data_IF_777266771345
#
_entry.id   IF_777266771345
#
_cell.length_a   1.000
_cell.length_b   1.000
_cell.length_c   1.000
_cell.angle_alpha   90.00
_cell.angle_beta   90.00
_cell.angle_gamma   90.00
#
_symmetry.space_group_name_H-M   'P 1'
#
loop_
_entity.id
_entity.type
_entity.pdbx_description
1 polymer ?
#
# COMPACT_ATOMS: atom_id res chain seq x y z
N UNK A 1 -14.05 -14.60 -10.51
CA UNK A 1 -12.71 -14.50 -9.56
C UNK A 1 -12.09 -13.33 -8.27
N UNK A 2 -13.07 -12.64 -8.81
CA UNK A 2 -12.95 -11.05 -7.85
C UNK A 2 -12.88 -10.79 -6.46
N UNK A 3 -13.87 -11.77 -6.41
CA UNK A 3 -14.85 -11.52 -4.94
C UNK A 3 -13.87 -12.11 -4.21
N UNK A 4 -13.34 -12.97 -3.95
CA UNK A 4 -12.02 -13.71 -3.10
C UNK A 4 -11.07 -12.36 -2.31
N UNK A 5 -10.78 -11.82 -4.16
CA UNK A 5 -9.16 -11.21 -3.66
C UNK A 5 -9.24 -9.85 -2.88
N UNK A 6 -11.15 -9.07 -3.02
CA UNK A 6 -11.50 -8.07 -2.37
C UNK A 6 -11.43 -8.18 -0.71
N UNK A 7 -11.76 -8.93 -0.63
CA UNK A 7 -11.87 -9.74 1.18
C UNK A 7 -10.44 -9.82 1.63
N UNK A 8 -9.28 -10.60 0.62
CA UNK A 8 -8.20 -10.27 1.62
C UNK A 8 -7.45 -8.93 2.53
N UNK A 9 -7.85 -8.08 1.00
CA UNK A 9 -6.59 -6.77 1.21
C UNK A 9 -7.88 -6.10 2.25
N UNK A 10 -9.00 -5.79 2.59
CA UNK A 10 -9.84 -5.34 3.38
C UNK A 10 -9.64 -6.18 4.94
N UNK A 11 -9.12 -7.74 5.00
CA UNK A 11 -8.68 -8.61 5.87
C UNK A 11 -7.50 -7.65 6.59
N UNK A 12 -6.23 -7.81 5.80
CA UNK A 12 -5.79 -7.27 6.01
C UNK A 12 -5.17 -5.71 6.70
N UNK A 13 -6.47 -4.69 5.55
CA UNK A 13 -6.09 -3.69 6.49
C UNK A 13 -7.04 -3.84 8.06
N UNK A 14 -7.35 -4.51 8.56
CA UNK A 14 -8.55 -4.70 9.82
C UNK A 14 -7.04 -5.22 10.66
N UNK A 15 -6.59 -6.06 10.01
CA UNK A 15 -5.17 -6.49 10.96
C UNK A 15 -4.43 -5.53 11.33
N UNK A 16 -3.83 -4.84 10.28
CA UNK A 16 -2.74 -3.55 10.53
C UNK A 16 -3.71 -2.47 11.23
N UNK A 17 -4.85 -2.07 11.14
CA UNK A 17 -5.62 -1.11 11.95
C UNK A 17 -5.60 -1.86 13.55
N UNK A 18 -6.02 -2.74 13.72
CA UNK A 18 -5.74 -3.80 15.11
C UNK A 18 -4.14 -3.54 15.37
N UNK A 19 -3.51 -3.89 15.02
CA UNK A 19 -1.71 -3.79 15.51
C UNK A 19 -1.29 -2.09 15.58
N UNK A 20 -2.26 -1.59 15.07
CA UNK A 20 -1.88 -0.28 15.22
C UNK A 20 -2.44 0.54 16.41
N UNK A 21 -4.08 0.02 16.61
CA UNK A 21 -4.16 0.20 18.04
C UNK A 21 -3.54 -0.10 19.11
N UNK A 22 -3.56 -1.48 19.01
CA UNK A 22 -2.54 -2.22 20.14
C UNK A 22 -1.25 -1.44 20.56
N UNK A 23 -0.82 -1.00 19.22
CA UNK A 23 0.57 -0.06 19.44
C UNK A 23 0.04 1.45 20.48
N UNK A 24 -0.71 2.09 20.19
CA UNK A 24 -0.99 3.47 20.29
C UNK A 24 -2.05 3.12 22.17
N UNK A 25 -2.34 1.98 22.43
CA UNK A 25 -2.47 1.61 23.67
C UNK A 25 -1.84 1.04 24.81
N UNK A 26 -0.82 0.68 24.01
CA UNK A 26 0.30 0.56 24.72
C UNK A 26 1.52 1.27 24.75
N UNK A 27 1.63 2.30 24.08
CA UNK A 27 2.44 3.69 24.39
C UNK A 27 1.54 4.53 25.19
N UNK A 28 -0.63 4.22 25.69
CA UNK A 28 -0.31 5.04 26.33
C UNK A 28 -0.32 4.68 28.12
N UNK A 29 -0.04 3.04 28.21
CA UNK A 29 0.14 2.94 29.00
C UNK A 29 1.48 2.70 29.66
N UNK A 30 2.32 2.83 28.76
CA UNK A 30 4.14 3.06 28.81
C UNK A 30 4.13 4.67 29.44
N UNK A 31 3.33 4.99 28.97
CA UNK A 31 3.60 6.84 29.19
C UNK A 31 2.91 6.85 30.58
N UNK A 32 1.62 6.06 30.76
CA UNK A 32 0.77 6.82 31.97
C UNK A 32 2.08 5.80 33.45
N UNK A 33 2.29 4.82 33.09
CA UNK A 33 3.53 3.62 34.07
C UNK A 33 4.83 5.07 34.32
N UNK A 34 5.06 5.55 33.47
CA UNK A 34 6.30 6.77 33.35
C UNK A 34 5.44 7.85 34.07
N UNK A 35 4.36 7.91 34.11
CA UNK A 35 4.45 9.36 34.64
C UNK A 35 3.87 8.51 36.54
N UNK A 36 3.94 8.07 36.42
CA UNK A 36 3.11 6.94 37.96
C UNK A 36 2.07 7.68 38.57
N UNK A 37 1.54 8.11 37.42
CA UNK A 37 -0.03 8.95 37.83
C UNK A 37 -1.13 7.99 37.68
N UNK A 38 -1.21 7.40 39.18
CA UNK A 38 -1.57 6.26 39.71
C UNK A 38 -3.61 6.62 40.21
N UNK A 39 -3.85 8.29 39.70
CA UNK A 39 -4.66 8.80 40.65
C UNK A 39 -5.99 8.30 38.73
N UNK A 40 -5.30 8.77 37.35
CA UNK A 40 -5.71 8.66 36.25
C UNK A 40 -5.95 6.96 36.07
N UNK A 41 -4.64 6.31 36.49
CA UNK A 41 -4.87 5.00 35.80
C UNK A 41 -5.98 4.19 36.97
N UNK A 42 -6.50 4.98 38.20
CA UNK A 42 -7.36 4.51 39.09
C UNK A 42 -8.51 4.64 38.63
N UNK A 43 -9.19 5.17 37.61
CA UNK A 43 -10.05 5.46 37.02
C UNK A 43 -10.02 5.10 35.56
N UNK A 44 -9.41 4.86 34.86
CA UNK A 44 -9.39 3.89 33.74
C UNK A 44 -9.30 2.53 34.26
N UNK A 45 -8.68 2.01 34.86
CA UNK A 45 -8.74 0.61 35.68
C UNK A 45 -10.07 0.02 34.84
N UNK A 46 -10.92 -0.08 35.45
CA UNK A 46 -12.40 -0.35 35.07
C UNK A 46 -12.53 -0.78 34.03
N UNK A 47 -12.44 0.33 32.89
CA UNK A 47 -12.87 0.80 31.83
C UNK A 47 -11.85 -0.06 30.59
N UNK A 48 -10.54 -0.74 31.07
CA UNK A 48 -9.61 -0.88 30.19
C UNK A 48 -10.33 -1.67 28.93
N UNK A 49 -10.99 -2.69 28.96
CA UNK A 49 -11.36 -3.42 28.05
C UNK A 49 -12.60 -2.53 27.02
N UNK A 50 -12.87 -1.62 27.51
CA UNK A 50 -13.85 -0.55 26.68
C UNK A 50 -12.75 0.50 26.10
N UNK A 51 -11.67 1.13 26.51
CA UNK A 51 -10.42 1.92 26.33
C UNK A 51 -9.41 1.21 25.37
N UNK A 52 -9.73 -0.39 25.41
CA UNK A 52 -8.67 -1.34 24.04
C UNK A 52 -9.44 -0.88 23.16
N UNK A 53 -10.80 -1.59 23.48
CA UNK A 53 -11.88 -1.41 22.13
C UNK A 53 -11.82 0.16 21.49
N UNK A 54 -11.87 1.24 22.58
CA UNK A 54 -11.39 2.04 21.55
C UNK A 54 -10.07 2.21 20.44
N UNK A 55 -9.33 2.46 20.89
CA UNK A 55 -8.11 2.65 20.35
C UNK A 55 -7.90 1.37 19.32
N UNK A 56 -8.77 -0.03 18.97
CA UNK A 56 -8.95 -0.83 17.86
C UNK A 56 -9.51 -0.20 17.44
N UNK A 57 -10.45 0.69 17.30
CA UNK A 57 -11.27 1.53 16.42
C UNK A 57 -10.69 2.68 15.15
N UNK A 58 -10.12 2.91 16.42
CA UNK A 58 -8.79 4.39 16.40
C UNK A 58 -7.92 4.15 15.50
N UNK A 59 -7.54 2.96 15.84
CA UNK A 59 -6.38 2.16 14.74
C UNK A 59 -6.84 1.77 13.32
N UNK A 60 -7.94 1.45 13.35
CA UNK A 60 -8.79 0.66 11.90
C UNK A 60 -9.27 1.91 11.24
N UNK A 61 -9.62 3.48 12.28
CA UNK A 61 -9.77 4.38 11.18
C UNK A 61 -8.30 5.42 10.80
N UNK A 62 -7.65 5.09 11.40
CA UNK A 62 -6.30 5.55 10.63
C UNK A 62 -5.85 4.52 9.39
N UNK A 63 -5.86 3.08 9.63
CA UNK A 63 -5.25 2.87 8.56
C UNK A 63 -6.64 2.88 7.47
N UNK A 64 -7.35 3.22 8.11
CA UNK A 64 -8.51 3.55 6.57
C UNK A 64 -8.59 4.80 5.95
N UNK A 65 -8.33 5.61 6.90
CA UNK A 65 -7.85 7.53 6.03
C UNK A 65 -6.18 7.23 5.70
N UNK A 66 -4.93 6.60 5.95
CA UNK A 66 -4.01 6.05 5.29
C UNK A 66 -4.25 5.03 3.91
N UNK A 67 -5.39 4.88 3.71
CA UNK A 67 -5.35 3.88 2.55
C UNK A 67 -6.34 4.71 1.70
N UNK A 68 -6.74 5.69 1.51
CA UNK A 68 -7.73 5.82 1.15
C UNK A 68 -7.42 6.50 -0.74
N UNK A 69 -8.31 5.84 -1.44
CA UNK A 69 -6.91 5.94 -3.06
C UNK A 69 -7.23 6.75 -3.82
N UNK A 70 -5.68 6.89 -4.11
CA UNK A 70 -5.17 8.26 -4.99
C UNK A 70 -6.18 8.53 -6.12
N UNK A 71 -7.37 7.95 -6.56
CA UNK A 71 -8.11 7.98 -7.57
C UNK A 71 -9.23 8.23 -7.11
N UNK A 72 -9.94 9.47 -6.99
CA UNK A 72 -11.44 9.79 -6.42
C UNK A 72 -11.36 11.40 -6.13
N UNK A 73 -12.56 12.23 -5.97
CA UNK A 73 -12.76 13.41 -5.76
C UNK A 73 -11.56 13.92 -4.23
N UNK A 74 -11.72 12.66 -3.47
CA UNK A 74 -11.07 12.52 -2.09
C UNK A 74 -9.67 12.68 -2.55
N UNK A 75 -8.76 12.52 -3.40
CA UNK A 75 -7.41 13.19 -3.51
C UNK A 75 -7.19 14.18 -3.84
N UNK A 76 -8.03 15.08 -4.60
CA UNK A 76 -7.86 16.59 -4.83
C UNK A 76 -8.06 17.01 -4.10
N UNK A 77 -8.13 17.08 -2.83
CA UNK A 77 -7.94 17.70 -1.52
C UNK A 77 -7.11 17.26 -0.79
N UNK A 78 -6.28 16.43 -1.05
CA UNK A 78 -5.07 16.42 -0.41
C UNK A 78 -3.84 16.81 -1.97
N UNK A 79 -3.82 17.27 -2.67
CA UNK A 79 -3.03 18.29 -3.64
C UNK A 79 -2.66 19.53 -3.98
N UNK A 80 -1.08 19.90 -3.90
CA UNK A 80 -1.06 21.56 -4.44
C UNK A 80 -1.42 22.13 -3.09
N UNK A 81 -2.16 22.84 -2.87
CA UNK A 81 -2.70 24.23 -2.31
C UNK A 81 -3.47 23.76 -0.78
N UNK A 82 -4.38 22.64 -1.49
CA UNK A 82 -5.45 22.72 -0.63
C UNK A 82 -5.10 21.64 0.37
N UNK A 83 -3.67 20.83 0.32
CA UNK A 83 -2.93 20.29 1.08
C UNK A 83 -2.36 20.89 1.95
N UNK A 84 -1.66 22.06 1.95
CA UNK A 84 -1.54 23.33 2.76
C UNK A 84 -2.29 23.69 3.54
N UNK A 85 -3.79 24.38 2.94
CA UNK A 85 -4.75 24.46 3.97
C UNK A 85 -5.05 23.53 4.77
N UNK A 86 -4.95 22.02 4.35
CA UNK A 86 -5.25 21.32 5.78
C UNK A 86 -4.33 20.88 7.06
N UNK A 87 -3.44 21.38 6.58
CA UNK A 87 -2.00 21.45 7.57
C UNK A 87 -2.55 22.45 8.55
N UNK A 88 -3.03 23.63 8.00
CA UNK A 88 -3.45 25.00 8.88
C UNK A 88 -4.72 24.48 9.06
N UNK A 89 -5.41 23.85 8.73
CA UNK A 89 -7.04 23.70 9.59
C UNK A 89 -6.48 22.58 10.80
N UNK A 90 -5.47 21.54 10.61
CA UNK A 90 -5.31 20.47 11.94
C UNK A 90 -4.24 21.45 12.71
N UNK A 91 -3.99 22.45 12.63
CA UNK A 91 -3.05 23.24 13.06
C UNK A 91 -4.15 23.98 14.12
N UNK A 92 -5.30 24.30 13.56
CA UNK A 92 -6.02 25.32 13.87
C UNK A 92 -6.79 24.27 15.20
N UNK A 93 -7.53 23.38 14.46
CA UNK A 93 -7.82 22.14 15.58
C UNK A 93 -7.17 21.50 16.48
N UNK A 94 -6.11 21.36 16.62
CA UNK A 94 -4.74 21.00 17.77
C UNK A 94 -5.01 22.15 18.63
N UNK A 95 -5.40 23.70 18.42
CA UNK A 95 -5.40 24.42 19.40
C UNK A 95 -6.35 24.58 20.13
N UNK A 96 -7.85 24.37 18.79
CA UNK A 96 -9.09 24.19 19.17
C UNK A 96 -9.02 23.21 20.68
N UNK A 97 -8.64 22.33 20.34
CA UNK A 97 -8.67 20.67 21.32
C UNK A 97 -8.24 20.70 22.45
N UNK A 98 -7.00 21.67 22.47
CA UNK A 98 -6.10 22.34 23.51
C UNK A 98 -7.09 22.74 24.67
N UNK A 99 -7.92 23.82 23.95
CA UNK A 99 -8.55 24.44 25.08
C UNK A 99 -10.27 23.58 25.90
N UNK A 100 -10.14 22.46 25.09
CA UNK A 100 -11.37 21.58 25.51
C UNK A 100 -10.96 20.73 26.43
N UNK A 101 -9.65 19.93 25.78
CA UNK A 101 -8.93 18.73 27.06
C UNK A 101 -8.07 18.93 28.11
N UNK A 102 -8.39 18.38 29.26
CA UNK A 102 -7.21 18.57 29.96
C UNK A 102 -5.72 18.51 29.92
N UNK A 103 -4.45 18.86 30.55
CA UNK A 103 -3.47 18.94 30.56
C UNK A 103 -2.90 17.26 30.38
N UNK A 104 -3.12 16.05 31.05
CA UNK A 104 -3.24 14.83 30.79
C UNK A 104 -3.49 14.23 29.45
N UNK A 105 -4.77 14.77 29.14
CA UNK A 105 -4.72 14.50 28.14
C UNK A 105 -4.90 14.49 27.07
N UNK A 106 -3.68 15.93 27.22
CA UNK A 106 -3.37 16.24 26.16
C UNK A 106 -2.02 15.65 25.47
N UNK A 107 -1.03 15.42 26.97
CA UNK A 107 0.30 14.84 26.67
C UNK A 107 -0.15 13.13 26.06
N UNK A 108 -0.99 12.85 26.72
CA UNK A 108 -1.46 11.38 26.05
C UNK A 108 -1.63 11.77 24.23
N UNK A 109 -2.50 12.37 23.81
CA UNK A 109 -2.70 12.99 22.27
C UNK A 109 -1.46 13.04 21.51
N UNK A 110 -0.67 13.62 22.29
CA UNK A 110 0.69 13.79 21.64
C UNK A 110 1.59 12.67 21.49
N UNK A 111 1.93 11.88 22.52
CA UNK A 111 2.32 10.82 22.08
C UNK A 111 2.08 10.07 21.51
N UNK A 112 0.99 9.56 21.55
CA UNK A 112 -0.03 8.87 20.48
C UNK A 112 0.32 9.45 18.69
N UNK A 113 0.36 10.73 18.95
CA UNK A 113 0.69 11.20 17.30
C UNK A 113 1.47 11.21 17.26
N UNK A 114 2.58 11.38 17.91
CA UNK A 114 4.25 11.33 17.93
C UNK A 114 4.13 9.63 17.25
N UNK A 115 4.08 8.36 18.06
CA UNK A 115 3.46 7.54 17.41
C UNK A 115 3.32 7.18 16.09
N UNK A 116 2.02 7.40 16.20
CA UNK A 116 1.39 7.27 14.54
C UNK A 116 2.66 8.10 13.50
N UNK A 117 3.14 9.41 13.85
CA UNK A 117 4.01 9.86 12.88
C UNK A 117 5.34 8.52 12.25
N UNK A 118 5.53 8.36 13.66
CA UNK A 118 7.22 7.80 13.82
C UNK A 118 6.96 6.09 12.64
N UNK A 119 5.36 5.47 13.03
CA UNK A 119 5.11 4.70 12.29
C UNK A 119 4.95 4.90 10.86
N UNK A 120 3.90 6.19 10.45
CA UNK A 120 4.11 6.22 8.69
C UNK A 120 5.38 6.73 8.52
N UNK A 121 6.80 7.42 8.92
CA UNK A 121 7.70 7.69 8.31
C UNK A 121 8.77 6.28 8.09
N UNK A 122 8.57 4.97 8.82
CA UNK A 122 8.59 3.61 8.94
C UNK A 122 8.25 3.09 7.72
N UNK A 123 7.01 3.24 7.58
CA UNK A 123 6.03 2.60 6.12
C UNK A 123 6.69 3.10 5.09
N UNK A 124 6.61 4.14 5.03
CA UNK A 124 7.36 5.13 3.62
C UNK A 124 8.84 5.08 3.47
N UNK A 125 9.49 5.26 4.74
CA UNK A 125 11.27 4.46 4.24
C UNK A 125 11.11 2.71 4.11
N UNK A 126 10.31 2.18 4.48
CA UNK A 126 10.05 0.79 3.94
C UNK A 126 9.73 0.66 2.17
N UNK A 127 8.71 1.38 1.97
CA UNK A 127 8.21 1.49 0.79
C UNK A 127 8.64 2.34 -0.46
N UNK A 128 10.09 3.52 -0.09
CA UNK A 128 11.22 3.77 -0.92
C UNK A 128 12.18 2.65 -0.70
N UNK A 129 12.77 2.29 -0.07
CA UNK A 129 13.38 0.89 0.04
C UNK A 129 13.21 0.14 -0.71
N UNK A 130 12.31 -0.14 -0.88
CA UNK A 130 11.09 -1.44 -1.76
C UNK A 130 11.26 -0.92 -2.83
N UNK A 131 11.07 0.39 -3.47
CA UNK A 131 10.66 1.17 -4.56
C UNK A 131 12.52 1.40 -4.91
N UNK A 132 13.70 1.49 -3.91
CA UNK A 132 15.01 1.64 -4.32
C UNK A 132 15.86 0.26 -4.78
N UNK A 133 14.59 -0.48 -4.36
CA UNK A 133 15.42 -2.21 -4.58
C UNK A 133 15.29 -2.58 -5.86
N UNK A 134 13.20 -2.72 -5.83
CA UNK A 134 12.78 -2.41 -7.57
C UNK A 134 13.69 -1.40 -8.49
N UNK A 135 14.39 -0.01 -8.51
CA UNK A 135 14.67 0.21 -9.47
C UNK A 135 16.11 0.78 -9.27
N UNK A 136 16.60 0.62 -8.28
CA UNK A 136 18.63 0.83 -7.67
C UNK A 136 18.88 -0.65 -8.29
N UNK A 137 18.63 -2.05 -8.12
CA UNK A 137 19.36 -3.03 -9.24
C UNK A 137 18.82 -2.21 -10.54
N UNK A 138 20.15 -1.58 -11.05
CA UNK A 138 20.21 -1.44 -12.56
C UNK A 138 19.87 -2.78 -13.23
N UNK A 139 18.82 -2.88 -13.34
CA UNK A 139 18.49 -4.17 -14.43
C UNK A 139 18.68 -3.40 -15.28
N UNK A 140 19.74 -4.72 -16.42
CA UNK A 140 19.83 -4.41 -17.69
C UNK A 140 18.53 -4.78 -17.92
N UNK A 141 18.06 -4.48 -18.73
CA UNK A 141 16.76 -4.65 -19.39
C UNK A 141 15.26 -4.74 -18.73
N UNK A 142 14.59 -3.32 -19.02
CA UNK A 142 13.48 -3.36 -18.70
C UNK A 142 12.55 -4.65 -19.57
N UNK A 143 11.99 -5.40 -17.91
CA UNK A 143 11.14 -6.33 -18.75
C UNK A 143 9.44 -5.65 -18.37
N UNK A 144 9.03 -5.83 -19.56
CA UNK A 144 7.28 -5.75 -19.39
C UNK A 144 6.74 -7.26 -18.67
N UNK A 145 6.30 -7.31 -17.98
CA UNK A 145 5.82 -8.80 -17.76
C UNK A 145 4.05 -8.64 -17.70
N UNK A 146 3.02 -9.60 -18.92
CA UNK A 146 1.98 -9.62 -18.71
C UNK A 146 1.69 -10.82 -18.62
N UNK A 147 0.28 -11.11 -17.54
CA UNK A 147 -0.02 -12.25 -17.39
C UNK A 147 -0.99 -13.47 -18.28
N UNK A 148 -0.54 -14.44 -18.36
CA UNK A 148 -1.47 -15.23 -19.16
C UNK A 148 -2.21 -15.85 -17.82
N UNK A 149 -3.89 -16.17 -18.64
CA UNK A 149 -4.95 -16.73 -18.14
C UNK A 149 -4.61 -18.55 -18.18
N UNK A 150 -4.18 -18.90 -19.51
CA UNK A 150 -4.02 -20.08 -20.02
C UNK A 150 -1.97 -20.01 -20.65
N UNK A 151 -1.35 -21.63 -20.65
CA UNK A 151 -0.44 -21.61 -21.16
C UNK A 151 -0.70 -21.70 -22.64
N UNK A 152 -0.02 -21.01 -23.55
CA UNK A 152 -0.03 -21.11 -24.96
C UNK A 152 0.61 -22.50 -25.55
N UNK A 153 -0.48 -23.15 -25.91
CA UNK A 153 0.30 -24.91 -26.68
C UNK A 153 0.77 -23.97 -27.80
N UNK A 154 2.09 -24.62 -28.24
CA UNK A 154 3.18 -24.38 -28.91
C UNK A 154 2.93 -22.57 -29.79
N UNK A 155 3.95 -22.82 -31.04
CA UNK A 155 4.91 -21.38 -31.03
C UNK A 155 3.58 -20.57 -32.00
N UNK A 156 2.74 -21.27 -32.14
CA UNK A 156 1.33 -20.33 -33.06
C UNK A 156 0.58 -19.65 -31.65
N UNK A 157 0.30 -20.80 -31.06
CA UNK A 157 -0.69 -19.88 -29.84
C UNK A 157 0.15 -18.58 -28.71
N UNK A 158 1.64 -18.77 -28.92
CA UNK A 158 2.41 -18.09 -28.56
C UNK A 158 2.20 -16.53 -29.16
N UNK A 159 2.54 -16.83 -30.41
CA UNK A 159 2.78 -15.67 -31.25
C UNK A 159 1.13 -14.68 -31.06
N UNK A 160 0.01 -15.86 -31.39
CA UNK A 160 -1.03 -14.97 -31.19
C UNK A 160 -1.50 -14.16 -29.64
N UNK A 161 -1.09 -14.53 -28.81
CA UNK A 161 -1.31 -13.79 -26.93
C UNK A 161 -0.13 -12.24 -27.37
N UNK A 162 0.80 -12.59 -27.98
CA UNK A 162 1.82 -11.34 -28.33
C UNK A 162 1.07 -10.41 -29.02
N UNK A 163 0.19 -10.89 -30.64
CA UNK A 163 -0.91 -9.98 -31.16
C UNK A 163 -2.03 -9.22 -30.42
N UNK A 164 -2.62 -10.56 -29.71
CA UNK A 164 -3.75 -9.87 -29.02
C UNK A 164 -3.26 -8.91 -27.59
N UNK A 165 -2.39 -9.11 -27.21
CA UNK A 165 -1.82 -7.88 -26.09
C UNK A 165 -1.21 -6.25 -26.61
N UNK A 166 -0.69 -6.75 -28.14
CA UNK A 166 -0.69 -5.50 -28.72
C UNK A 166 -1.54 -4.54 -29.53
N UNK A 167 -2.69 -5.43 -30.01
CA UNK A 167 -4.07 -5.19 -30.75
C UNK A 167 -4.73 -4.69 -29.65
N UNK A 168 -4.72 -4.79 -28.12
CA UNK A 168 -5.79 -4.14 -26.94
C UNK A 168 -4.92 -3.19 -26.65
N UNK A 169 -3.43 -2.85 -26.67
CA UNK A 169 -2.98 -1.74 -26.35
C UNK A 169 -2.53 -0.43 -27.67
N UNK A 170 -3.13 -1.15 -28.90
CA UNK A 170 -2.65 0.03 -29.93
C UNK A 170 -1.69 0.17 -30.29
N UNK A 171 -0.48 -1.06 -29.73
CA UNK A 171 0.39 -0.69 -30.45
C UNK A 171 0.88 -1.24 -31.93
N UNK A 172 2.14 -1.15 -32.46
CA UNK A 172 2.53 -1.16 -33.86
C UNK A 172 3.34 -2.49 -33.59
N UNK A 173 3.14 -3.49 -34.24
CA UNK A 173 3.63 -4.93 -33.93
C UNK A 173 4.22 -5.50 -35.11
N UNK A 174 5.59 -5.72 -35.45
CA UNK A 174 6.40 -6.41 -36.54
C UNK A 174 7.20 -7.48 -35.87
N UNK A 175 6.83 -8.86 -36.44
CA UNK A 175 7.89 -9.87 -36.02
C UNK A 175 9.07 -10.07 -36.85
N UNK A 176 9.98 -9.98 -36.11
CA UNK A 176 11.38 -10.46 -36.50
C UNK A 176 11.77 -12.22 -36.87
N UNK A 177 11.03 -12.95 -35.41
CA UNK A 177 11.33 -13.82 -35.17
C UNK A 177 10.17 -14.35 -34.86
N UNK A 178 9.59 -15.22 -35.27
CA UNK A 178 8.15 -16.17 -34.81
C UNK A 178 8.49 -17.36 -34.15
N UNK A 179 9.88 -17.71 -33.43
CA UNK A 179 9.63 -18.92 -32.18
C UNK A 179 9.51 -18.86 -31.00
N UNK A 180 10.33 -19.77 -30.46
CA UNK A 180 10.04 -19.51 -28.28
C UNK A 180 11.45 -19.30 -28.20
N UNK A 181 12.26 -18.25 -28.01
CA UNK A 181 11.90 -16.76 -27.67
C UNK A 181 10.91 -16.21 -29.01
N UNK A 182 10.59 -15.23 -29.11
CA UNK A 182 10.28 -14.22 -30.37
C UNK A 182 11.14 -13.23 -30.02
N UNK A 183 11.18 -12.88 -31.08
CA UNK A 183 11.88 -11.46 -31.31
C UNK A 183 11.04 -10.24 -32.28
N UNK A 184 10.28 -9.40 -31.89
CA UNK A 184 9.78 -8.55 -32.13
C UNK A 184 9.76 -6.92 -32.34
N UNK A 185 9.07 -6.34 -33.32
CA UNK A 185 8.93 -4.54 -33.07
C UNK A 185 8.27 -4.37 -32.67
N UNK A 186 8.15 -3.40 -31.30
CA UNK A 186 6.78 -2.37 -30.60
C UNK A 186 7.02 -1.43 -31.08
N UNK A 187 6.08 -0.37 -31.71
CA UNK A 187 6.33 1.13 -31.76
C UNK A 187 7.57 1.35 -32.45
N UNK A 188 8.43 0.12 -33.32
CA UNK A 188 10.22 0.44 -33.86
C UNK A 188 11.02 0.39 -32.61
N UNK A 189 10.28 -0.53 -31.72
CA UNK A 189 11.44 -0.79 -30.59
C UNK A 189 11.36 -2.33 -30.19
N UNK A 190 13.15 -2.62 -30.23
CA UNK A 190 13.19 -4.02 -30.28
C UNK A 190 12.57 -5.24 -28.82
N UNK A 191 12.26 -5.79 -29.19
CA UNK A 191 12.18 -6.68 -28.29
C UNK A 191 12.20 -8.31 -28.53
N UNK A 192 12.70 -9.02 -27.16
CA UNK A 192 13.02 -10.55 -26.87
C UNK A 192 11.49 -10.73 -26.21
N UNK A 193 10.96 -11.28 -26.85
CA UNK A 193 9.83 -12.05 -25.57
C UNK A 193 10.06 -13.92 -25.16
N UNK A 194 9.90 -13.91 -24.31
CA UNK A 194 9.95 -15.26 -23.92
C UNK A 194 8.49 -15.78 -23.12
N UNK A 195 8.72 -17.04 -23.00
CA UNK A 195 7.09 -17.33 -22.04
C UNK A 195 8.04 -17.72 -20.43
N UNK A 196 7.91 -17.19 -19.18
CA UNK A 196 7.89 -17.20 -17.78
C UNK A 196 6.78 -18.05 -17.29
N UNK A 197 7.57 -18.47 -16.09
CA UNK A 197 5.86 -19.19 -15.32
C UNK A 197 6.37 -19.00 -13.94
N UNK A 198 5.26 -18.69 -12.46
CA UNK A 198 5.59 -18.51 -11.41
C UNK A 198 4.51 -19.40 -10.68
N UNK A 199 5.05 -19.71 -9.67
CA UNK A 199 4.33 -20.15 -8.78
C UNK A 199 3.30 -19.33 -7.55
N UNK A 200 2.19 -19.22 -8.07
CA UNK A 200 0.96 -18.79 -6.71
C UNK A 200 0.93 -19.57 -5.72
N UNK A 201 -0.12 -19.24 -5.08
CA UNK A 201 -1.03 -20.04 -4.23
C UNK A 201 -1.99 -20.63 -4.79
N UNK A 202 -2.31 -20.59 -5.84
CA UNK A 202 -3.20 -20.79 -7.09
C UNK A 202 -3.14 -21.62 -7.72
N UNK A 203 -1.45 -21.80 -8.10
CA UNK A 203 -0.92 -23.11 -9.10
C UNK A 203 -0.38 -22.42 -9.91
N UNK A 204 0.19 -22.73 -10.88
CA UNK A 204 0.95 -22.16 -11.75
C UNK A 204 0.34 -21.01 -13.05
N UNK A 205 0.83 -19.53 -12.86
CA UNK A 205 0.62 -19.08 -13.83
C UNK A 205 1.71 -18.70 -14.47
N UNK A 206 1.07 -18.18 -15.66
CA UNK A 206 1.77 -18.15 -16.88
C UNK A 206 1.87 -16.75 -17.36
N UNK A 207 3.35 -16.16 -18.00
CA UNK A 207 3.10 -14.78 -18.53
C UNK A 207 4.28 -14.65 -19.16
N UNK A 208 4.39 -13.14 -20.02
CA UNK A 208 4.81 -13.52 -21.40
C UNK A 208 5.76 -12.12 -21.07
N UNK A 209 6.97 -12.18 -21.50
CA UNK A 209 8.18 -11.64 -20.91
C UNK A 209 8.84 -10.88 -21.85
N UNK A 210 8.38 -9.71 -21.96
CA UNK A 210 9.04 -9.04 -23.08
C UNK A 210 10.46 -8.08 -22.35
N UNK A 211 11.44 -7.92 -23.55
CA UNK A 211 12.99 -7.99 -22.65
C UNK A 211 13.51 -7.01 -24.00
N UNK A 212 13.39 -5.71 -23.71
CA UNK A 212 13.84 -4.50 -24.21
C UNK A 212 15.07 -4.94 -24.84
N UNK A 213 15.76 -5.15 -25.82
CA UNK A 213 16.91 -5.28 -26.52
C UNK A 213 18.35 -3.99 -26.95
#
# INVERSE_FOLDING_TARGET
>A
MKENRISEETREKIYQGCFLGLLLFASTALFLSLRRDMNEVGRILPFIPAVLAGYLVIGNLLIWLHSLPEKGRVSSWFKGAAAVYWIDLIAVGFVLLSFIVSESWRHIILVNAAVVLVCWILDYRSVLKIAKELNGRSVKGRYLVVDLDECPKGTEAFCREIEDYCRKNKIRLEFLQREKPAVILMDGEKYEVTLDFFYSQFGPMYALKFRKE
#
